data_IF_116350738018
#
_entry.id   IF_116350738018
#
_cell.length_a   1.000
_cell.length_b   1.000
_cell.length_c   1.000
_cell.angle_alpha   90.00
_cell.angle_beta   90.00
_cell.angle_gamma   90.00
#
_symmetry.space_group_name_H-M   'P 1'
#
loop_
_entity.id
_entity.type
_entity.pdbx_description
1 polymer ?
#
# COMPACT_ATOMS: atom_id res chain seq x y z
N UNK A 1 5.51 -11.94 9.65
CA UNK A 1 6.49 -11.85 10.99
C UNK A 1 7.10 -13.59 10.92
N UNK A 2 8.55 -13.68 10.65
CA UNK A 2 8.63 -15.11 10.24
C UNK A 2 10.35 -15.04 10.86
N UNK A 3 10.71 -16.29 11.36
CA UNK A 3 11.52 -17.11 11.92
C UNK A 3 13.17 -15.91 11.18
N UNK A 4 12.84 -15.79 10.22
CA UNK A 4 13.68 -15.62 8.99
C UNK A 4 14.12 -14.11 9.34
N UNK A 5 13.52 -13.43 9.57
CA UNK A 5 13.48 -11.94 10.07
C UNK A 5 14.03 -11.91 11.27
N UNK A 6 13.83 -12.63 12.27
CA UNK A 6 14.95 -12.75 13.81
C UNK A 6 16.32 -13.46 13.63
N UNK A 7 16.20 -14.11 12.55
CA UNK A 7 17.70 -14.48 12.01
C UNK A 7 18.62 -14.07 11.52
N UNK A 8 17.90 -12.64 10.55
CA UNK A 8 18.46 -11.57 9.75
C UNK A 8 18.71 -10.43 10.59
N UNK A 9 17.88 -10.40 11.34
CA UNK A 9 18.25 -8.81 12.30
C UNK A 9 19.39 -9.07 12.86
N UNK A 10 20.12 -7.91 13.01
CA UNK A 10 21.69 -7.81 13.60
C UNK A 10 21.27 -7.32 15.10
N UNK A 11 20.23 -6.43 15.51
CA UNK A 11 19.83 -6.12 16.89
C UNK A 11 18.58 -5.86 16.91
N UNK A 12 18.08 -5.78 18.37
CA UNK A 12 17.12 -5.31 18.76
C UNK A 12 16.41 -4.12 18.43
N UNK A 13 16.91 -3.21 18.46
CA UNK A 13 16.64 -2.14 17.32
C UNK A 13 15.42 -2.38 15.69
N UNK A 14 16.67 -3.46 15.07
CA UNK A 14 16.43 -3.80 13.28
C UNK A 14 15.06 -4.46 13.95
N UNK A 15 14.82 -5.70 14.64
CA UNK A 15 13.41 -6.43 14.89
C UNK A 15 12.67 -5.33 15.18
N UNK A 16 12.82 -5.01 15.96
CA UNK A 16 11.86 -3.94 16.58
C UNK A 16 10.94 -2.95 15.43
N UNK A 17 12.20 -2.41 14.88
CA UNK A 17 11.90 -1.70 13.47
C UNK A 17 10.79 -2.22 12.49
N UNK A 18 10.67 -3.42 12.26
CA UNK A 18 10.08 -4.16 11.30
C UNK A 18 8.91 -4.06 12.43
N UNK A 19 8.88 -4.65 13.27
CA UNK A 19 7.69 -4.62 14.27
C UNK A 19 6.61 -3.49 14.53
N UNK A 20 7.47 -2.08 14.86
CA UNK A 20 7.15 -0.83 14.70
C UNK A 20 6.15 -0.70 13.83
N UNK A 21 6.57 -1.15 12.34
CA UNK A 21 5.73 -0.62 11.07
C UNK A 21 4.46 -1.97 11.42
N UNK A 22 4.83 -2.72 11.18
CA UNK A 22 3.54 -4.03 11.65
C UNK A 22 2.66 -3.24 12.44
N UNK A 23 3.00 -3.18 13.58
CA UNK A 23 1.75 -2.38 14.30
C UNK A 23 1.57 -1.25 14.01
N UNK A 24 2.05 0.23 13.44
CA UNK A 24 1.69 0.55 12.92
C UNK A 24 0.44 0.36 11.24
N UNK A 25 0.78 -0.30 10.92
CA UNK A 25 -0.54 -1.35 9.58
C UNK A 25 -1.71 -1.76 10.66
N UNK A 26 -1.31 -2.22 11.69
CA UNK A 26 -2.37 -2.81 12.38
C UNK A 26 -3.64 -1.68 13.64
N UNK A 27 -2.42 -0.50 13.73
CA UNK A 27 -2.89 0.70 14.79
C UNK A 27 -3.43 1.41 13.66
N UNK A 28 -3.42 1.52 12.27
CA UNK A 28 -3.92 2.67 11.68
C UNK A 28 -4.99 1.57 10.36
N UNK A 29 -5.40 0.16 10.71
CA UNK A 29 -6.75 -0.45 10.14
C UNK A 29 -6.22 -0.73 9.07
N UNK A 30 -5.07 -0.53 8.03
CA UNK A 30 -4.91 -0.49 7.01
C UNK A 30 -5.67 -1.60 6.09
N UNK A 31 -5.44 -2.51 6.62
CA UNK A 31 -6.33 -3.84 5.78
C UNK A 31 -7.89 -3.51 6.18
N UNK A 32 -8.67 -3.00 6.88
CA UNK A 32 -10.16 -2.93 6.91
C UNK A 32 -10.11 -1.53 6.21
N UNK A 33 -9.51 -0.22 6.47
CA UNK A 33 -9.62 0.50 5.31
C UNK A 33 -9.94 0.26 3.35
N UNK A 34 -8.68 -0.68 3.49
CA UNK A 34 -8.83 -0.80 2.08
C UNK A 34 -10.26 -1.64 1.79
N UNK A 35 -10.42 -2.96 2.28
CA UNK A 35 -11.59 -3.52 2.11
C UNK A 35 -12.55 -2.48 2.31
N UNK A 36 -12.66 -1.96 2.84
CA UNK A 36 -13.59 -0.55 3.49
C UNK A 36 -13.79 0.17 1.73
N UNK A 37 -12.66 0.49 1.51
CA UNK A 37 -12.42 1.27 -0.39
C UNK A 37 -13.31 0.25 -1.27
N UNK A 38 -12.49 -0.55 -0.83
CA UNK A 38 -12.84 -1.58 -2.52
C UNK A 38 -14.55 -1.02 -2.87
N UNK A 39 -15.74 -1.25 -1.41
CA UNK A 39 -17.22 -1.49 -1.76
C UNK A 39 -17.57 -0.06 -2.85
N UNK A 40 -16.43 1.17 -3.45
CA UNK A 40 -16.50 2.05 -3.75
C UNK A 40 -16.11 1.64 -5.20
N UNK A 41 -15.21 0.68 -5.44
CA UNK A 41 -14.42 0.64 -6.15
C UNK A 41 -14.88 -0.52 -7.52
N UNK A 42 -16.64 -0.69 -7.17
CA UNK A 42 -17.55 -1.21 -8.55
C UNK A 42 -18.22 -0.38 -9.41
N UNK A 43 -17.72 1.40 -8.77
CA UNK A 43 -18.29 2.78 -9.70
C UNK A 43 -17.28 2.20 -10.95
N UNK A 44 -15.83 2.09 -10.71
CA UNK A 44 -14.89 2.08 -11.74
C UNK A 44 -14.83 1.65 -13.15
N UNK A 45 -15.03 0.13 -12.89
CA UNK A 45 -15.60 -0.40 -13.93
C UNK A 45 -16.50 -0.14 -14.48
N UNK A 46 -17.58 0.12 -14.00
CA UNK A 46 -19.23 0.84 -14.64
C UNK A 46 -19.23 1.91 -15.42
N UNK A 47 -18.71 2.71 -15.26
CA UNK A 47 -17.85 4.04 -15.72
C UNK A 47 -16.99 4.05 -16.77
N UNK A 48 -15.81 3.04 -16.74
CA UNK A 48 -15.18 2.61 -17.78
C UNK A 48 -15.55 1.98 -18.79
N UNK A 49 -16.99 1.19 -18.28
CA UNK A 49 -18.06 0.17 -19.47
C UNK A 49 -18.48 1.29 -20.23
N UNK A 50 -19.37 2.44 -19.47
CA UNK A 50 -20.52 3.56 -20.11
C UNK A 50 -19.35 4.55 -21.37
N UNK A 51 -18.16 4.42 -20.08
CA UNK A 51 -16.96 5.12 -21.43
C UNK A 51 -16.74 4.20 -22.68
N UNK A 52 -16.46 3.45 -22.43
CA UNK A 52 -15.90 2.66 -24.10
C UNK A 52 -17.10 2.32 -25.00
N UNK A 53 -18.70 1.82 -23.98
CA UNK A 53 -19.85 2.47 -25.30
C UNK A 53 -19.82 3.50 -25.48
N UNK A 54 -19.55 4.62 -25.37
CA UNK A 54 -19.68 6.28 -26.34
C UNK A 54 -18.70 6.24 -27.05
N UNK A 55 -17.22 5.45 -26.72
CA UNK A 55 -16.00 5.71 -27.48
C UNK A 55 -16.21 5.55 -28.92
N UNK A 56 -17.17 3.67 -28.58
CA UNK A 56 -17.11 2.28 -29.38
C UNK A 56 -17.83 3.14 -30.86
N UNK A 57 -18.71 4.31 -30.82
CA UNK A 57 -19.47 4.94 -31.64
C UNK A 57 -18.24 5.77 -32.65
N UNK A 58 -17.22 5.64 -32.01
CA UNK A 58 -16.02 6.90 -32.86
C UNK A 58 -15.16 5.53 -34.14
N UNK A 59 -14.68 4.75 -32.61
CA UNK A 59 -13.74 3.67 -33.66
C UNK A 59 -13.50 2.56 -32.42
N UNK A 60 -13.25 1.43 -32.86
CA UNK A 60 -13.05 0.22 -31.96
C UNK A 60 -12.03 0.21 -31.16
N UNK A 61 -10.61 1.19 -31.63
CA UNK A 61 -9.72 1.37 -30.92
C UNK A 61 -9.66 2.41 -29.85
N UNK A 62 -10.70 3.19 -30.20
CA UNK A 62 -10.97 4.52 -29.37
C UNK A 62 -11.76 3.61 -27.77
N UNK A 63 -12.29 2.72 -28.00
CA UNK A 63 -12.85 1.85 -27.06
C UNK A 63 -12.16 0.94 -25.90
N UNK A 64 -11.22 0.29 -27.04
CA UNK A 64 -10.03 -0.61 -26.35
C UNK A 64 -9.61 0.39 -25.63
N UNK A 65 -8.80 1.53 -26.19
CA UNK A 65 -7.86 3.10 -25.11
C UNK A 65 -8.71 3.22 -23.99
N UNK A 66 -10.39 3.65 -23.78
CA UNK A 66 -10.87 3.73 -22.97
C UNK A 66 -10.90 2.69 -21.91
N UNK A 67 -10.88 1.23 -22.04
CA UNK A 67 -11.23 0.04 -21.12
C UNK A 67 -9.74 -0.40 -20.79
N UNK A 68 -8.84 0.20 -21.65
CA UNK A 68 -7.55 -0.16 -20.99
C UNK A 68 -7.17 0.58 -19.98
N UNK A 69 -7.48 2.16 -20.45
CA UNK A 69 -7.39 3.10 -19.25
C UNK A 69 -8.11 3.23 -18.08
N UNK A 70 -9.34 2.87 -18.00
CA UNK A 70 -10.28 2.53 -17.08
C UNK A 70 -9.46 1.51 -16.04
N UNK A 71 -9.21 0.22 -16.75
CA UNK A 71 -8.29 -0.62 -15.91
C UNK A 71 -7.39 0.25 -15.25
N UNK A 72 -6.19 1.09 -16.07
CA UNK A 72 -5.18 1.39 -15.06
C UNK A 72 -5.43 2.46 -14.14
N UNK A 73 -6.25 2.90 -14.16
CA UNK A 73 -6.82 4.16 -13.29
C UNK A 73 -7.33 3.13 -11.63
N UNK A 74 -8.31 2.22 -12.10
CA UNK A 74 -8.01 1.35 -10.85
C UNK A 74 -6.87 0.87 -10.17
N UNK A 75 -5.58 -0.14 -10.81
CA UNK A 75 -4.77 -0.10 -10.74
C UNK A 75 -4.12 0.87 -10.00
N UNK A 76 -3.70 2.15 -10.27
CA UNK A 76 -3.25 3.68 -9.79
C UNK A 76 -4.01 3.92 -8.85
N UNK A 77 -5.20 3.55 -8.38
CA UNK A 77 -5.65 3.89 -7.12
C UNK A 77 -5.38 2.69 -6.00
N UNK A 78 -5.04 1.71 -6.42
CA UNK A 78 -4.58 0.92 -5.21
C UNK A 78 -3.38 0.89 -5.10
N UNK A 79 -2.53 1.27 -6.20
CA UNK A 79 -1.14 1.41 -5.82
C UNK A 79 -0.48 3.07 -4.83
N UNK A 80 -1.48 3.71 -5.03
CA UNK A 80 -1.77 5.06 -4.55
C UNK A 80 -1.81 4.52 -2.88
N UNK A 81 -2.90 3.97 -2.55
CA UNK A 81 -3.40 3.41 -1.25
C UNK A 81 -2.07 2.84 -0.83
N UNK A 82 -1.80 1.65 -1.20
CA UNK A 82 -0.92 0.90 -0.36
C UNK A 82 0.47 1.67 -0.15
N UNK A 83 0.86 3.11 -1.48
CA UNK A 83 2.09 3.96 -0.89
C UNK A 83 1.81 4.46 0.25
N UNK A 84 0.90 5.18 0.57
CA UNK A 84 -0.24 5.92 1.38
C UNK A 84 0.08 5.40 2.88
N UNK A 85 -0.60 4.36 2.55
CA UNK A 85 -0.18 3.40 4.32
C UNK A 85 0.56 2.99 4.37
N UNK A 86 2.22 2.55 3.30
CA UNK A 86 3.00 2.30 3.72
C UNK A 86 3.67 3.41 4.35
N UNK A 87 4.12 4.93 3.74
CA UNK A 87 4.35 5.90 4.55
C UNK A 87 3.52 6.43 5.96
N UNK A 88 2.22 6.15 6.10
CA UNK A 88 1.72 6.04 7.34
C UNK A 88 2.27 4.58 8.96
N UNK A 89 2.26 3.75 8.02
CA UNK A 89 3.00 2.73 8.79
C UNK A 89 4.46 3.17 9.83
N UNK A 90 4.99 3.81 8.64
CA UNK A 90 6.58 4.41 8.96
C UNK A 90 6.74 5.43 9.70
N UNK A 91 5.91 6.22 9.52
CA UNK A 91 5.36 7.21 10.72
C UNK A 91 5.30 7.10 11.96
N UNK A 92 4.07 6.50 11.95
CA UNK A 92 3.40 5.82 13.07
C UNK A 92 4.13 4.43 14.06
N UNK A 93 4.82 4.04 12.99
CA UNK A 93 5.90 2.98 13.41
C UNK A 93 7.13 3.42 13.69
N UNK A 94 7.88 4.39 13.80
CA UNK A 94 8.85 5.43 13.82
C UNK A 94 8.31 5.94 15.35
N UNK A 95 7.18 6.54 15.29
CA UNK A 95 6.81 7.34 16.79
C UNK A 95 6.98 6.48 17.82
N UNK A 96 6.17 4.73 17.76
CA UNK A 96 6.57 3.37 18.66
C UNK A 96 7.55 3.39 18.89
N UNK A 97 8.90 3.28 18.18
CA UNK A 97 10.04 3.12 18.03
C UNK A 97 10.92 3.94 19.12
N UNK A 98 10.36 5.21 18.96
CA UNK A 98 10.97 6.04 19.76
C UNK A 98 10.44 6.23 21.37
N UNK A 99 9.25 5.98 21.22
CA UNK A 99 8.69 6.26 22.49
C UNK A 99 8.82 4.86 23.20
N UNK A 100 9.30 3.66 22.50
CA UNK A 100 9.55 2.35 23.92
C UNK A 100 11.11 2.44 23.60
N UNK A 101 11.87 3.50 23.45
CA UNK A 101 13.09 3.66 23.91
C UNK A 101 14.54 2.61 23.02
N UNK A 102 13.68 2.71 21.52
CA UNK A 102 14.58 1.97 20.15
C UNK A 102 15.09 2.49 19.89
N UNK A 103 16.39 2.55 18.95
CA UNK A 103 16.86 3.28 17.96
C UNK A 103 16.04 3.19 16.22
N UNK A 104 15.81 4.54 16.26
CA UNK A 104 14.93 4.86 15.27
C UNK A 104 15.73 4.51 14.00
N UNK A 105 17.07 4.63 13.87
CA UNK A 105 17.89 3.78 12.88
C UNK A 105 17.42 2.54 12.13
N UNK A 106 17.10 1.74 12.98
CA UNK A 106 16.92 0.50 12.88
C UNK A 106 16.37 -0.27 11.47
N UNK A 107 15.00 0.42 11.24
CA UNK A 107 14.36 0.05 9.70
C UNK A 107 15.80 0.54 9.14
N UNK A 108 16.56 1.38 8.40
CA UNK A 108 17.64 1.85 7.77
C UNK A 108 18.78 1.27 7.86
N UNK A 109 19.12 0.68 9.11
CA UNK A 109 20.46 -0.66 9.34
C UNK A 109 20.31 -1.32 8.76
N UNK A 110 18.80 -2.26 9.05
CA UNK A 110 18.34 -3.52 8.47
C UNK A 110 17.83 -3.74 6.62
N UNK A 111 17.52 -2.35 6.48
CA UNK A 111 16.89 -2.66 5.05
C UNK A 111 18.80 -2.43 3.85
N UNK A 112 19.35 -1.25 4.73
CA UNK A 112 20.42 -1.51 4.38
C UNK A 112 21.74 -2.51 4.01
N UNK A 113 21.30 -3.62 4.38
CA UNK A 113 21.84 -5.01 4.83
C UNK A 113 21.29 -5.72 3.75
N UNK A 114 20.22 -5.74 3.61
CA UNK A 114 19.18 -6.17 2.66
C UNK A 114 19.26 -6.46 1.55
#
# INVERSE_FOLDING_TARGET
FHSGLILAAQSESELASVMGHEIGHVAQRHIARMIAGQKYDAFIPLAALALAILAARSSPDAAMAVAAGGQGLAIQKQLNFSREAEREADRIGFQILRDAGFDTNGMVAFFGRL
#
